data_IF_144650230363
#
_entry.id   IF_144650230363
#
_cell.length_a   1.000
_cell.length_b   1.000
_cell.length_c   1.000
_cell.angle_alpha   90.00
_cell.angle_beta   90.00
_cell.angle_gamma   90.00
#
_symmetry.space_group_name_H-M   'P 1'
#
loop_
_entity.id
_entity.type
_entity.pdbx_description
1 polymer ?
#
# COMPACT_ATOMS: atom_id res chain seq x y z
N UNK A 1 -1.57 19.10 10.95
CA UNK A 1 -1.18 17.20 10.48
C UNK A 1 -2.37 16.92 9.78
N UNK A 2 -1.37 16.32 8.18
CA UNK A 2 -2.33 15.91 7.20
C UNK A 2 -3.40 14.92 7.77
N UNK A 3 -4.60 15.27 6.97
CA UNK A 3 -5.72 14.34 7.47
C UNK A 3 -5.68 13.23 6.49
N UNK A 4 -5.15 13.12 5.80
CA UNK A 4 -4.99 11.75 4.74
C UNK A 4 -3.27 12.06 4.54
N UNK A 5 -2.41 10.50 4.52
CA UNK A 5 -1.18 10.73 4.08
C UNK A 5 -0.52 11.56 2.65
N UNK A 6 0.66 11.48 2.03
CA UNK A 6 0.64 12.26 0.75
C UNK A 6 0.05 11.57 -0.27
N UNK A 7 -0.40 11.92 -1.10
CA UNK A 7 -1.00 11.56 -2.54
C UNK A 7 0.15 10.72 -3.72
N UNK A 8 -0.11 9.99 -4.06
CA UNK A 8 0.79 9.09 -5.31
C UNK A 8 1.30 10.34 -6.00
N UNK A 9 0.96 11.32 -6.92
CA UNK A 9 1.01 12.67 -7.54
C UNK A 9 2.17 13.31 -6.57
N UNK A 10 2.51 13.69 -5.31
CA UNK A 10 2.74 14.03 -4.18
C UNK A 10 4.45 13.43 -3.77
N UNK A 11 4.64 12.34 -4.34
CA UNK A 11 5.96 11.02 -3.50
C UNK A 11 7.25 12.48 -3.62
N UNK A 12 8.29 12.51 -2.86
CA UNK A 12 9.61 13.01 -2.60
C UNK A 12 10.33 12.72 -3.81
N UNK A 13 10.96 13.54 -3.90
CA UNK A 13 12.12 13.01 -5.94
C UNK A 13 13.06 12.32 -4.90
N UNK A 14 12.93 11.73 -3.37
CA UNK A 14 14.15 10.59 -3.25
C UNK A 14 13.26 9.31 -3.97
N UNK A 15 12.24 8.88 -4.07
CA UNK A 15 11.75 8.05 -4.60
C UNK A 15 11.75 7.64 -5.87
N UNK A 16 11.51 6.62 -6.21
CA UNK A 16 10.70 6.51 -7.87
C UNK A 16 9.96 7.02 -8.42
N UNK A 17 9.96 7.24 -9.75
CA UNK A 17 8.51 7.92 -9.95
C UNK A 17 6.95 6.86 -9.38
N UNK A 18 6.33 7.58 -8.81
CA UNK A 18 4.92 7.50 -8.66
C UNK A 18 4.61 6.13 -9.23
N UNK A 19 4.44 5.87 -10.87
CA UNK A 19 3.79 4.86 -10.97
C UNK A 19 4.62 3.54 -10.98
N UNK A 20 6.04 4.02 -10.63
CA UNK A 20 6.43 2.29 -10.18
C UNK A 20 6.19 1.81 -9.01
N UNK A 21 6.22 2.62 -8.12
CA UNK A 21 5.91 2.77 -6.48
C UNK A 21 4.82 2.06 -6.62
N UNK A 22 3.01 2.68 -7.16
CA UNK A 22 2.16 1.90 -7.41
C UNK A 22 1.98 0.81 -8.00
N UNK A 23 2.77 0.45 -8.87
CA UNK A 23 2.85 -0.82 -9.68
C UNK A 23 3.12 -2.13 -8.71
N UNK A 24 4.30 -1.72 -7.53
CA UNK A 24 5.03 -3.12 -7.19
C UNK A 24 3.78 -2.98 -5.56
N UNK A 25 2.93 -1.49 -5.02
CA UNK A 25 1.86 -1.59 -4.27
C UNK A 25 0.66 -2.46 -4.86
N UNK A 26 0.42 -2.51 -5.78
CA UNK A 26 -0.42 -3.03 -6.55
C UNK A 26 -0.55 -4.58 -6.90
N UNK A 27 0.77 -5.04 -7.13
CA UNK A 27 1.16 -6.36 -7.13
C UNK A 27 1.21 -6.80 -5.48
N UNK A 28 1.47 -5.62 -4.88
CA UNK A 28 1.62 -6.52 -3.63
C UNK A 28 0.28 -6.72 -2.78
N UNK A 29 -0.34 -5.69 -3.09
CA UNK A 29 -1.71 -5.37 -1.72
C UNK A 29 -2.63 -6.57 -2.61
N UNK A 30 -2.27 -7.32 -3.37
CA UNK A 30 -3.15 -8.27 -4.59
C UNK A 30 -3.23 -9.68 -3.86
N UNK A 31 -4.16 -10.08 -3.48
CA UNK A 31 -4.07 -11.54 -2.83
C UNK A 31 -4.02 -13.07 -3.28
N UNK A 32 -2.93 -13.26 -3.93
CA UNK A 32 -2.45 -14.75 -4.54
C UNK A 32 -3.64 -15.30 -5.01
N UNK A 33 -4.48 -15.65 -3.95
CA UNK A 33 -5.37 -16.66 -3.69
C UNK A 33 -6.48 -16.27 -2.13
N UNK A 34 -7.94 -16.42 -2.40
CA UNK A 34 -8.72 -16.04 -1.70
C UNK A 34 -8.69 -16.54 -0.32
N UNK A 35 -7.90 -17.63 0.42
CA UNK A 35 -7.76 -18.29 1.17
C UNK A 35 -6.15 -17.48 2.00
N UNK A 36 -5.50 -16.59 1.48
CA UNK A 36 -4.29 -16.18 1.75
C UNK A 36 -3.95 -14.82 1.71
N UNK A 37 -3.41 -14.07 2.69
CA UNK A 37 -3.38 -12.43 2.69
C UNK A 37 -2.55 -12.30 1.60
N UNK A 38 -2.93 -11.10 1.16
CA UNK A 38 -1.76 -10.59 0.89
C UNK A 38 -0.49 -10.14 0.93
N UNK A 39 0.65 -10.20 0.30
CA UNK A 39 2.15 -10.06 0.97
C UNK A 39 2.46 -8.47 2.24
N UNK A 40 1.73 -7.73 1.62
CA UNK A 40 1.98 -6.62 2.26
C UNK A 40 0.95 -6.25 3.18
N UNK A 41 0.27 -7.09 3.78
CA UNK A 41 -1.12 -7.24 5.01
C UNK A 41 0.02 -8.28 5.70
N UNK A 42 0.74 -9.38 5.28
CA UNK A 42 1.03 -10.04 6.02
C UNK A 42 2.22 -9.50 6.93
N UNK A 43 3.04 -8.97 6.26
CA UNK A 43 4.33 -8.06 6.47
C UNK A 43 4.21 -6.59 7.48
N UNK A 44 3.00 -5.91 7.25
CA UNK A 44 2.60 -5.10 8.12
C UNK A 44 2.12 -5.38 9.26
N UNK A 45 1.57 -7.35 9.25
CA UNK A 45 1.17 -7.61 10.91
C UNK A 45 2.69 -7.76 11.05
N UNK A 46 3.58 -8.30 10.55
CA UNK A 46 4.40 -8.32 11.27
C UNK A 46 5.37 -7.33 12.07
N UNK A 47 5.22 -6.03 11.53
CA UNK A 47 5.67 -4.88 11.90
C UNK A 47 4.57 -4.37 12.88
N UNK A 48 3.49 -4.80 13.24
CA UNK A 48 2.53 -4.67 14.15
C UNK A 48 1.88 -3.31 13.94
N UNK A 49 1.62 -2.52 12.53
CA UNK A 49 1.30 -1.46 11.72
C UNK A 49 -0.12 -1.82 11.64
N UNK A 50 -1.10 -0.70 12.02
CA UNK A 50 -2.56 -0.91 11.36
C UNK A 50 -2.83 -0.67 10.06
N UNK A 51 -3.24 -2.07 9.43
CA UNK A 51 -3.25 -1.55 7.96
C UNK A 51 -4.49 -1.99 7.98
N UNK A 52 -5.53 -0.90 7.33
CA UNK A 52 -7.22 -1.74 7.20
C UNK A 52 -7.17 -1.54 5.47
N UNK A 53 -7.23 -3.15 4.66
CA UNK A 53 -7.42 -2.88 2.88
C UNK A 53 -8.35 -2.17 2.68
N UNK A 54 -9.37 -2.07 3.84
CA UNK A 54 -11.05 -1.37 3.07
C UNK A 54 -10.71 0.02 2.77
N UNK A 55 -10.05 1.04 3.42
CA UNK A 55 -9.76 2.12 3.40
C UNK A 55 -8.95 2.65 2.01
N UNK A 56 -8.39 1.26 1.30
CA UNK A 56 -7.91 1.67 -0.12
C UNK A 56 -8.38 1.52 -1.25
N UNK A 57 -9.36 1.06 -1.59
CA UNK A 57 -11.02 0.26 -2.39
C UNK A 57 -11.32 1.52 -2.85
N UNK A 58 -11.80 2.51 -1.72
CA UNK A 58 -12.54 4.00 -2.25
C UNK A 58 -11.94 5.19 -2.21
N UNK A 59 -10.78 5.04 -3.18
CA UNK A 59 -10.75 6.36 -3.83
C UNK A 59 -10.26 5.80 -5.47
#
# INVERSE_FOLDING_TARGET
VLKNGCTWRDLPADYPKWSTVYYYWMSWSKAPTPDKPALLTQVLKKLSLPYDPSRIVRR
#
